data_IF_363279714585
#
_entry.id   IF_363279714585
#
_cell.length_a   1.000
_cell.length_b   1.000
_cell.length_c   1.000
_cell.angle_alpha   90.00
_cell.angle_beta   90.00
_cell.angle_gamma   90.00
#
_symmetry.space_group_name_H-M   'P 1'
#
loop_
_entity.id
_entity.type
_entity.pdbx_description
1 polymer ?
#
# COMPACT_ATOMS: atom_id res chain seq x y z
N UNK A 1 9.14 -10.40 -23.33
CA UNK A 1 7.55 -10.17 -22.82
C UNK A 1 7.12 -11.80 -23.28
N UNK A 2 6.40 -12.06 -22.60
CA UNK A 2 5.06 -13.03 -22.93
C UNK A 2 4.13 -12.64 -23.43
N UNK A 3 3.66 -13.32 -24.94
CA UNK A 3 2.74 -12.99 -25.92
C UNK A 3 0.98 -12.67 -25.03
N UNK A 4 1.09 -12.85 -23.74
CA UNK A 4 -0.33 -13.31 -23.19
C UNK A 4 -0.42 -12.57 -21.84
N UNK A 5 0.76 -11.74 -21.60
CA UNK A 5 0.63 -10.98 -20.35
C UNK A 5 1.05 -9.62 -20.83
N UNK A 6 0.39 -8.99 -20.00
CA UNK A 6 0.24 -7.31 -19.89
C UNK A 6 1.02 -6.76 -18.48
N UNK A 7 2.13 -5.95 -18.95
CA UNK A 7 2.89 -5.32 -17.70
C UNK A 7 2.53 -3.88 -17.12
N UNK A 8 2.10 -3.94 -16.21
CA UNK A 8 1.34 -2.74 -15.87
C UNK A 8 2.79 -2.01 -14.28
N UNK A 9 3.00 -0.68 -14.61
CA UNK A 9 3.49 -0.05 -13.76
C UNK A 9 2.93 0.72 -13.50
N UNK A 10 2.62 1.13 -11.63
CA UNK A 10 1.96 1.38 -10.76
C UNK A 10 3.00 2.13 -9.55
N UNK A 11 3.17 3.46 -8.68
CA UNK A 11 3.33 3.76 -7.59
C UNK A 11 2.19 3.76 -6.98
N UNK A 12 2.53 2.71 -5.86
CA UNK A 12 1.88 2.37 -4.90
C UNK A 12 1.91 3.23 -2.83
N UNK A 13 1.10 3.40 -2.10
CA UNK A 13 1.54 3.88 -0.79
C UNK A 13 2.48 1.95 -0.22
N UNK A 14 3.36 2.14 0.26
CA UNK A 14 3.39 0.81 1.00
C UNK A 14 2.74 0.74 2.36
N UNK A 15 2.12 1.17 2.78
CA UNK A 15 1.46 0.34 3.55
C UNK A 15 -0.01 -0.26 2.98
N UNK A 16 -0.33 -0.34 1.92
CA UNK A 16 -1.52 -0.66 1.09
C UNK A 16 -0.92 -2.22 0.69
N UNK A 17 0.40 -2.47 0.62
CA UNK A 17 0.79 -3.40 0.61
C UNK A 17 1.23 -4.78 1.19
N UNK A 18 0.57 -4.57 2.24
CA UNK A 18 0.37 -5.92 3.32
C UNK A 18 -0.81 -6.88 3.09
N UNK A 19 -0.34 -7.73 2.57
CA UNK A 19 -1.96 -9.18 2.08
C UNK A 19 -1.88 -8.83 0.68
N UNK A 20 -0.84 -7.97 -0.36
CA UNK A 20 -1.04 -7.77 -1.63
C UNK A 20 -0.64 -8.71 -2.62
N UNK A 21 0.11 -9.84 -2.11
CA UNK A 21 0.73 -11.13 -2.49
C UNK A 21 -0.44 -12.04 -3.04
N UNK A 22 -1.29 -12.05 -1.87
CA UNK A 22 -2.40 -13.34 -1.50
C UNK A 22 -3.90 -12.42 -1.84
N UNK A 23 -4.03 -11.25 -2.42
CA UNK A 23 -4.95 -10.58 -2.63
C UNK A 23 -4.83 -10.53 -4.40
N UNK A 24 -3.45 -11.11 -4.73
CA UNK A 24 -2.95 -11.12 -6.62
C UNK A 24 -3.26 -12.08 -6.47
N UNK A 25 -2.63 -13.13 -6.00
CA UNK A 25 -2.96 -14.28 -6.08
C UNK A 25 -4.02 -14.86 -6.19
N UNK A 26 -5.26 -14.47 -5.53
CA UNK A 26 -6.50 -15.06 -5.50
C UNK A 26 -7.09 -13.97 -6.96
N UNK A 27 -7.19 -12.80 -7.34
CA UNK A 27 -7.49 -12.40 -8.43
C UNK A 27 -7.29 -12.59 -9.71
N UNK A 28 -5.79 -13.08 -9.91
CA UNK A 28 -4.95 -13.88 -11.19
C UNK A 28 -5.07 -15.04 -11.07
N UNK A 29 -6.19 -15.96 -9.98
CA UNK A 29 -6.55 -17.17 -10.36
C UNK A 29 -4.49 -17.96 -10.38
N UNK A 30 -3.74 -17.39 -9.44
CA UNK A 30 -2.05 -17.54 -9.30
C UNK A 30 -1.26 -17.24 -10.74
N UNK A 31 -1.53 -16.54 -11.47
CA UNK A 31 -0.64 -16.49 -12.70
C UNK A 31 -0.53 -15.08 -13.08
N UNK A 32 -0.45 -14.10 -11.99
CA UNK A 32 0.71 -13.17 -12.10
C UNK A 32 1.73 -13.02 -10.89
N UNK A 33 2.65 -11.90 -11.42
CA UNK A 33 3.84 -11.88 -10.92
C UNK A 33 3.83 -10.41 -10.70
N UNK A 34 4.68 -9.82 -9.46
CA UNK A 34 4.54 -8.80 -8.96
C UNK A 34 6.33 -8.67 -8.49
N UNK A 35 6.60 -7.13 -8.23
CA UNK A 35 8.02 -6.69 -8.03
C UNK A 35 7.64 -5.48 -7.49
N UNK A 36 8.61 -5.35 -6.47
CA UNK A 36 7.91 -4.04 -5.57
C UNK A 36 9.45 -3.29 -5.42
N UNK A 37 9.91 -2.41 -5.73
CA UNK A 37 11.25 -1.40 -5.17
C UNK A 37 10.71 -0.21 -5.06
N UNK A 38 11.31 0.52 -3.90
CA UNK A 38 11.41 1.22 -3.18
C UNK A 38 11.56 2.68 -3.96
N UNK A 39 10.80 3.87 -4.62
CA UNK A 39 10.64 4.60 -5.12
C UNK A 39 11.10 5.73 -4.56
N UNK A 40 10.28 6.80 -3.70
CA UNK A 40 10.37 7.91 -2.58
C UNK A 40 9.28 8.00 -1.68
N UNK A 41 9.89 9.40 -0.87
CA UNK A 41 8.57 9.10 0.27
C UNK A 41 8.13 10.61 -0.40
N UNK A 42 6.76 10.73 0.05
CA UNK A 42 5.47 11.59 -0.94
C UNK A 42 4.85 11.80 0.51
N UNK A 43 4.16 13.17 0.55
CA UNK A 43 3.22 13.66 1.40
C UNK A 43 2.11 13.20 1.45
N UNK A 44 1.53 12.14 3.00
CA UNK A 44 0.33 12.30 2.72
C UNK A 44 -0.54 13.35 2.81
N UNK A 45 -1.85 12.80 1.91
CA UNK A 45 -3.05 14.25 2.09
C UNK A 45 -3.16 14.41 3.70
N UNK A 46 -3.74 15.78 3.82
CA UNK A 46 -4.27 16.08 5.40
C UNK A 46 -5.11 15.18 6.25
N UNK A 47 -6.11 14.40 5.50
CA UNK A 47 -6.99 13.53 6.15
C UNK A 47 -6.42 12.44 6.62
N UNK A 48 -5.28 12.04 5.91
CA UNK A 48 -4.99 10.52 6.26
C UNK A 48 -3.69 10.68 7.23
N UNK A 49 -3.16 12.20 6.79
CA UNK A 49 -2.11 12.34 8.07
C UNK A 49 -2.28 12.69 9.66
N UNK A 50 -3.83 12.91 9.62
CA UNK A 50 -4.32 13.05 11.00
C UNK A 50 -4.48 12.11 11.59
N UNK A 51 -5.18 11.28 10.95
CA UNK A 51 -5.31 9.54 11.35
C UNK A 51 -4.36 8.69 12.04
N UNK A 52 -3.00 9.07 11.27
CA UNK A 52 -1.68 8.32 11.20
C UNK A 52 -1.17 8.89 12.81
N UNK A 53 -1.64 9.86 13.01
CA UNK A 53 -1.13 11.05 13.75
C UNK A 53 -1.71 10.54 14.97
N UNK A 54 -2.96 10.86 14.94
CA UNK A 54 -4.09 10.42 16.20
C UNK A 54 -3.54 8.42 16.56
N UNK A 55 -3.70 7.70 15.44
CA UNK A 55 -2.81 6.37 15.70
C UNK A 55 -2.04 5.76 16.32
N UNK A 56 -0.88 7.12 15.77
CA UNK A 56 0.25 6.91 16.73
C UNK A 56 0.80 7.62 17.78
N UNK A 57 0.24 8.72 18.20
CA UNK A 57 -0.27 9.23 19.60
C UNK A 57 -1.10 8.68 20.57
N UNK A 58 -1.44 8.02 20.15
CA UNK A 58 -3.00 7.34 21.00
C UNK A 58 -3.81 8.81 21.46
N UNK A 59 -4.76 7.74 21.64
CA UNK A 59 -5.79 8.52 21.97
C UNK A 59 -5.40 9.36 23.39
N UNK A 60 -4.68 10.80 23.34
CA UNK A 60 -4.37 11.28 24.63
C UNK A 60 -5.55 11.23 25.19
N UNK A 61 -5.68 10.10 26.01
CA UNK A 61 -6.83 10.94 27.42
C UNK A 61 -6.52 12.02 27.94
N UNK A 62 -7.19 13.11 26.98
CA UNK A 62 -7.76 14.26 27.53
C UNK A 62 -7.13 14.21 29.02
N UNK A 63 -6.79 14.08 29.98
CA UNK A 63 -6.41 14.27 30.99
C UNK A 63 -6.66 15.50 31.64
N UNK A 64 -7.26 15.97 33.10
CA UNK A 64 -7.15 17.03 33.83
C UNK A 64 -8.13 18.16 32.94
#
# INVERSE_FOLDING_TARGET
PRKDAQVVKAHVPLSEMFGYATAMRSMTQGRALYTMQFSHYEHVPKSISEQIIEKVKGKEAVGA
#
